data_IF_412142668789
#
_entry.id   IF_412142668789
#
_cell.length_a   1.000
_cell.length_b   1.000
_cell.length_c   1.000
_cell.angle_alpha   90.00
_cell.angle_beta   90.00
_cell.angle_gamma   90.00
#
_symmetry.space_group_name_H-M   'P 1'
#
loop_
_entity.id
_entity.type
_entity.pdbx_description
1 polymer ?
#
# COMPACT_ATOMS: atom_id res chain seq x y z
N UNK A 1 -14.42 -12.44 9.39
CA UNK A 1 -14.16 -11.76 10.14
C UNK A 1 -12.46 -11.31 9.20
N UNK A 2 -12.11 -9.68 9.73
CA UNK A 2 -11.48 -9.15 8.43
C UNK A 2 -9.71 -9.45 9.03
N UNK A 3 -8.90 -9.87 8.26
CA UNK A 3 -8.01 -10.23 8.52
C UNK A 3 -6.35 -9.77 7.35
N UNK A 4 -5.38 -8.94 8.34
CA UNK A 4 -4.23 -8.78 6.74
C UNK A 4 -3.48 -9.94 7.47
N UNK A 5 -2.38 -9.67 6.50
CA UNK A 5 -1.44 -10.79 6.80
C UNK A 5 -0.31 -10.42 5.20
N UNK A 6 0.75 -10.88 5.18
CA UNK A 6 1.84 -10.58 4.24
C UNK A 6 1.15 -11.66 2.90
N UNK A 7 0.99 -11.14 1.70
CA UNK A 7 0.58 -11.43 0.30
C UNK A 7 1.58 -11.75 -0.52
N UNK A 8 1.16 -12.89 -1.91
CA UNK A 8 1.95 -12.28 -2.92
C UNK A 8 1.70 -11.64 -3.84
N UNK A 9 2.69 -11.04 -4.68
CA UNK A 9 2.27 -10.27 -5.86
C UNK A 9 0.96 -10.84 -6.77
N UNK A 10 1.05 -11.72 -6.89
CA UNK A 10 -0.28 -12.06 -7.55
C UNK A 10 -1.26 -11.85 -6.94
N UNK A 11 -1.68 -12.54 -5.99
CA UNK A 11 -2.72 -12.53 -4.51
C UNK A 11 -3.31 -10.67 -4.65
N UNK A 12 -2.49 -9.72 -4.52
CA UNK A 12 -2.60 -8.59 -4.36
C UNK A 12 -3.74 -7.79 -6.06
N UNK A 13 -2.22 -8.44 -7.24
CA UNK A 13 -2.58 -7.63 -8.06
C UNK A 13 -4.06 -7.02 -8.66
N UNK A 14 -4.98 -8.47 -8.70
CA UNK A 14 -6.15 -8.44 -8.98
C UNK A 14 -6.94 -7.33 -8.41
N UNK A 15 -6.99 -7.04 -7.05
CA UNK A 15 -7.52 -6.01 -6.55
C UNK A 15 -7.29 -4.80 -6.49
N UNK A 16 -6.04 -4.50 -6.80
CA UNK A 16 -5.27 -3.21 -6.80
C UNK A 16 -5.53 -3.17 -8.52
N UNK A 17 -5.86 -3.59 -9.71
CA UNK A 17 -6.19 -3.14 -10.56
C UNK A 17 -7.52 -3.08 -10.39
N UNK A 18 -8.41 -4.03 -10.17
CA UNK A 18 -9.84 -3.22 -10.48
C UNK A 18 -10.41 -1.84 -9.96
N UNK A 19 -9.66 -1.83 -8.55
CA UNK A 19 -9.71 -0.53 -7.64
C UNK A 19 -8.96 0.69 -8.45
N UNK A 20 -7.85 0.72 -8.65
CA UNK A 20 -6.92 1.72 -8.97
C UNK A 20 -7.20 2.13 -10.48
N UNK A 21 -7.43 1.23 -11.42
CA UNK A 21 -7.32 1.12 -12.82
C UNK A 21 -8.08 0.07 -13.42
N UNK A 22 -9.25 0.29 -13.09
CA UNK A 22 -10.80 -0.65 -13.93
C UNK A 22 -10.88 -0.16 -15.13
N UNK A 23 -10.31 1.12 -15.44
CA UNK A 23 -9.96 1.10 -17.12
C UNK A 23 -8.64 0.79 -18.21
N UNK A 24 -7.77 0.28 -17.15
CA UNK A 24 -6.28 -0.51 -17.79
C UNK A 24 -5.44 0.65 -16.97
N UNK A 25 -4.16 0.27 -17.35
CA UNK A 25 -2.92 1.39 -16.78
C UNK A 25 -2.78 2.55 -17.44
N UNK A 26 -2.22 2.99 -16.60
CA UNK A 26 -1.84 4.50 -16.69
C UNK A 26 -0.22 4.45 -17.17
N UNK A 27 -0.17 5.81 -17.63
CA UNK A 27 1.08 6.31 -17.88
C UNK A 27 1.95 6.01 -16.34
N UNK A 28 3.64 5.16 -16.42
CA UNK A 28 4.30 5.65 -15.80
C UNK A 28 3.73 4.15 -14.70
N UNK A 29 2.99 3.49 -14.81
CA UNK A 29 2.41 2.69 -14.22
C UNK A 29 3.48 1.31 -14.09
N UNK A 30 4.46 1.38 -13.36
CA UNK A 30 5.53 0.78 -13.17
C UNK A 30 5.38 -0.74 -12.18
N UNK A 31 6.07 -1.62 -12.66
CA UNK A 31 5.66 -3.13 -11.67
C UNK A 31 6.59 -2.84 -10.38
N UNK A 32 6.69 -3.76 -9.60
CA UNK A 32 7.22 -3.38 -8.22
C UNK A 32 8.64 -4.34 -8.54
N UNK A 33 9.78 -3.42 -8.03
CA UNK A 33 10.92 -4.18 -8.13
C UNK A 33 10.80 -4.95 -6.96
N UNK A 34 12.06 -6.15 -7.28
CA UNK A 34 12.55 -6.78 -5.70
C UNK A 34 12.80 -6.16 -4.05
N UNK A 35 12.30 -6.60 -3.53
CA UNK A 35 12.49 -6.34 -2.36
C UNK A 35 11.20 -5.27 -1.91
N UNK A 36 10.02 -5.78 -2.86
CA UNK A 36 8.50 -5.18 -2.38
C UNK A 36 7.89 -6.28 -1.60
N UNK A 37 6.96 -5.54 -0.47
CA UNK A 37 6.33 -6.71 0.42
C UNK A 37 4.60 -6.03 -0.14
N UNK A 38 4.23 -6.89 0.26
CA UNK A 38 2.54 -6.87 -0.39
C UNK A 38 1.89 -7.78 0.57
N UNK A 39 0.62 -6.50 1.00
CA UNK A 39 -0.40 -7.12 2.47
C UNK A 39 -1.68 -7.04 1.66
N UNK A 40 -2.19 -8.31 2.10
CA UNK A 40 -3.94 -8.67 1.34
C UNK A 40 -4.92 -8.43 2.42
N UNK A 41 -5.73 -7.95 2.77
CA UNK A 41 -7.02 -8.05 3.41
C UNK A 41 -7.88 -8.69 3.39
N UNK A 42 -8.39 -9.55 3.79
CA UNK A 42 -9.23 -11.11 3.64
C UNK A 42 -10.23 -11.01 4.60
N UNK A 43 -11.50 -11.55 3.80
CA UNK A 43 -12.54 -11.68 4.45
C UNK A 43 -12.88 -12.51 3.87
N UNK A 44 -13.79 -13.52 4.41
CA UNK A 44 -14.05 -15.09 4.44
C UNK A 44 -13.13 -15.64 3.03
N UNK A 45 -12.28 -15.70 2.78
CA UNK A 45 -11.12 -16.13 1.81
C UNK A 45 -11.39 -15.25 0.84
N UNK A 46 -11.61 -14.24 0.68
CA UNK A 46 -11.38 -13.23 -0.52
C UNK A 46 -10.73 -11.90 -0.26
N UNK A 47 -9.63 -11.83 -1.06
CA UNK A 47 -8.64 -10.26 -0.86
C UNK A 47 -9.33 -9.22 -0.91
N UNK A 48 -9.94 -8.54 -0.42
CA UNK A 48 -10.98 -7.64 -0.54
C UNK A 48 -10.30 -5.87 -0.34
N UNK A 49 -8.75 -6.12 -0.42
CA UNK A 49 -8.47 -5.56 -0.11
C UNK A 49 -6.75 -5.19 -0.22
N UNK A 50 -5.63 -4.38 -0.37
CA UNK A 50 -4.01 -4.28 -0.70
C UNK A 50 -3.75 -3.44 -0.08
N UNK A 51 -2.16 -3.38 -0.09
CA UNK A 51 -1.08 -2.27 -0.64
C UNK A 51 0.08 -2.93 -0.37
N UNK A 52 0.66 -2.43 -1.13
CA UNK A 52 2.56 -2.34 -1.17
C UNK A 52 3.56 -1.92 -0.64
N UNK A 53 4.72 -2.10 -0.03
CA UNK A 53 5.47 -1.08 0.30
C UNK A 53 7.15 -1.90 0.30
N UNK A 54 7.98 -0.99 -0.19
CA UNK A 54 9.28 -1.29 -0.55
C UNK A 54 10.22 -0.38 -0.75
N UNK A 55 11.17 -0.48 -0.84
CA UNK A 55 12.77 0.63 -0.83
C UNK A 55 12.10 1.30 -1.89
N UNK A 56 12.26 2.83 -1.82
CA UNK A 56 12.38 4.16 -2.49
C UNK A 56 12.28 5.40 -2.06
N UNK A 57 13.68 5.98 -2.14
CA UNK A 57 14.19 7.45 -2.43
C UNK A 57 12.76 8.09 -1.72
N UNK A 58 13.26 8.70 -0.96
CA UNK A 58 12.15 10.35 -0.26
C UNK A 58 12.54 10.98 -1.78
N UNK A 59 11.35 11.64 -2.49
CA UNK A 59 11.80 12.27 -4.17
C UNK A 59 11.67 13.86 -3.60
N UNK A 60 11.25 14.19 -2.12
CA UNK A 60 11.52 15.47 -1.94
C UNK A 60 12.10 15.92 -0.90
N UNK A 61 14.27 15.63 -0.97
CA UNK A 61 14.30 16.15 0.22
C UNK A 61 13.99 17.62 0.66
N UNK A 62 13.69 19.04 -0.38
CA UNK A 62 13.41 19.96 -0.49
C UNK A 62 12.63 20.31 0.76
N UNK A 63 11.60 19.49 0.89
CA UNK A 63 10.14 19.78 1.81
C UNK A 63 10.50 18.86 3.21
N UNK A 64 10.79 17.91 3.17
CA UNK A 64 11.52 17.76 4.75
C UNK A 64 12.41 16.83 4.68
N UNK A 65 13.48 16.72 5.57
CA UNK A 65 14.46 15.48 6.51
C UNK A 65 13.59 14.16 6.47
N UNK A 66 14.03 12.77 6.40
CA UNK A 66 13.56 11.98 6.21
C UNK A 66 14.62 10.39 7.24
N UNK A 67 13.92 10.06 8.27
CA UNK A 67 14.96 9.53 8.60
C UNK A 67 15.25 8.01 7.53
N UNK A 68 15.85 7.48 7.43
CA UNK A 68 16.65 6.25 6.34
C UNK A 68 16.72 4.66 7.00
N UNK A 69 16.19 3.82 6.67
CA UNK A 69 16.08 3.82 4.94
C UNK A 69 14.28 4.44 4.71
N UNK A 70 14.32 5.26 3.78
CA UNK A 70 12.84 5.68 3.26
C UNK A 70 12.46 4.49 2.18
N UNK A 71 11.09 4.05 2.43
CA UNK A 71 10.35 3.33 1.65
C UNK A 71 8.88 3.44 1.42
N UNK A 72 8.31 3.27 0.08
CA UNK A 72 7.36 4.15 -0.15
C UNK A 72 6.01 3.32 -0.10
N UNK A 73 4.74 3.25 0.55
CA UNK A 73 3.43 2.66 0.30
C UNK A 73 2.59 2.85 -1.69
N UNK A 74 3.05 1.96 -1.83
CA UNK A 74 2.13 1.86 -3.05
C UNK A 74 0.73 1.36 -3.18
N UNK A 75 -0.18 1.72 -3.82
CA UNK A 75 -1.49 0.71 -4.56
C UNK A 75 -1.75 0.32 -3.12
N UNK A 76 -2.32 1.11 -2.77
CA UNK A 76 -3.46 1.37 -1.63
C UNK A 76 -5.05 0.61 -2.37
N UNK A 77 -5.18 -0.48 -2.48
CA UNK A 77 -6.33 -0.13 -2.85
C UNK A 77 -7.42 -0.85 -1.63
N UNK A 78 -8.95 -1.24 -1.68
CA UNK A 78 -9.88 -1.80 -0.98
C UNK A 78 -11.40 -1.93 -1.93
N UNK A 79 -12.10 -2.68 -1.96
CA UNK A 79 -13.19 -3.06 -2.77
C UNK A 79 -14.36 -1.97 -2.28
N UNK A 80 -14.68 -1.32 -3.21
CA UNK A 80 -15.98 -0.03 -2.66
C UNK A 80 -16.94 -0.65 -1.98
N UNK A 81 -17.27 -1.73 -1.50
CA UNK A 81 -18.07 -2.22 -0.86
C UNK A 81 -17.56 -2.83 1.02
N UNK A 82 -16.59 -2.73 0.84
CA UNK A 82 -15.40 -2.79 2.30
C UNK A 82 -14.84 -1.37 2.54
N UNK A 83 -15.14 -0.69 1.81
CA UNK A 83 -14.64 0.91 2.46
C UNK A 83 -15.50 0.74 4.23
N UNK A 84 -14.60 1.45 5.16
CA UNK A 84 -14.97 1.53 6.49
C UNK A 84 -14.10 1.15 7.48
N UNK A 85 -13.09 1.07 7.71
CA UNK A 85 -11.66 0.52 8.61
C UNK A 85 -10.15 -0.32 7.50
N UNK A 86 -10.92 -0.98 6.49
CA UNK A 86 -10.02 -2.25 5.86
C UNK A 86 -8.76 -1.02 5.20
N UNK A 87 -8.86 -0.28 5.20
CA UNK A 87 -7.54 0.71 4.50
C UNK A 87 -7.10 1.00 5.65
N UNK A 88 -7.62 0.92 6.94
CA UNK A 88 -6.77 2.11 8.43
C UNK A 88 -5.97 0.51 8.67
N UNK A 89 -6.82 -0.66 8.78
CA UNK A 89 -6.30 -1.88 8.84
C UNK A 89 -4.85 -2.34 8.34
N UNK A 90 -5.14 -2.27 6.90
CA UNK A 90 -3.85 -2.41 5.92
C UNK A 90 -2.37 -1.36 6.02
N UNK A 91 -3.17 0.33 6.37
CA UNK A 91 -1.75 1.15 7.09
C UNK A 91 -1.29 0.55 8.30
N UNK A 92 -1.93 0.54 9.13
CA UNK A 92 -1.43 0.05 10.69
C UNK A 92 -0.23 -1.40 10.24
N UNK A 93 -0.94 -2.37 9.35
CA UNK A 93 -0.29 -3.24 9.13
C UNK A 93 1.05 -2.86 8.37
N UNK A 94 0.85 -2.02 7.25
CA UNK A 94 2.29 -1.68 6.55
C UNK A 94 3.15 -0.93 7.13
N UNK A 95 2.51 -0.34 8.45
CA UNK A 95 3.41 0.51 9.17
C UNK A 95 4.40 -0.22 10.17
N UNK A 96 3.49 -1.11 10.77
CA UNK A 96 4.26 -2.30 11.92
C UNK A 96 5.34 -3.17 11.12
N UNK A 97 5.08 -3.50 9.86
CA UNK A 97 5.86 -4.75 8.59
C UNK A 97 7.13 -3.15 8.80
N UNK A 98 6.87 -2.05 8.31
CA UNK A 98 7.78 -0.95 8.48
C UNK A 98 8.97 -0.82 8.97
N UNK A 99 8.25 -0.57 10.64
CA UNK A 99 8.87 -0.95 11.62
C UNK A 99 10.05 -1.70 12.13
N UNK A 100 9.37 -3.57 11.65
CA UNK A 100 10.21 -4.48 12.17
C UNK A 100 11.01 -4.72 10.96
N UNK A 101 10.95 -3.64 10.01
CA UNK A 101 12.30 -3.99 9.21
C UNK A 101 13.20 -2.31 9.08
N UNK A 102 12.95 -1.95 10.25
CA UNK A 102 13.64 -1.01 10.62
C UNK A 102 13.85 0.37 9.53
N UNK A 103 12.81 0.83 8.76
CA UNK A 103 12.56 1.40 8.09
C UNK A 103 12.15 3.04 8.79
N UNK A 104 13.08 3.86 8.32
CA UNK A 104 13.01 5.52 9.01
C UNK A 104 11.96 5.77 8.80
N UNK A 105 11.47 6.04 7.43
CA UNK A 105 10.42 6.94 6.92
C UNK A 105 9.16 5.70 5.76
N UNK A 106 7.79 5.65 6.06
CA UNK A 106 7.23 4.77 5.15
C UNK A 106 6.69 6.54 4.75
N UNK A 107 6.84 6.60 3.18
CA UNK A 107 6.16 7.94 2.42
C UNK A 107 4.82 6.96 0.98
N UNK A 108 4.02 7.93 0.86
CA UNK A 108 3.21 7.74 -0.26
C UNK A 108 2.97 8.75 -1.15
N UNK A 109 2.66 8.57 -2.39
CA UNK A 109 2.11 9.34 -3.62
C UNK A 109 0.84 9.51 -3.76
N UNK A 110 -0.10 9.84 -2.18
CA UNK A 110 -1.38 9.46 -2.04
C UNK A 110 -2.30 10.51 -3.45
N UNK A 111 -3.65 10.00 -3.50
CA UNK A 111 -4.95 10.13 -4.09
C UNK A 111 -4.87 11.46 -3.08
N UNK A 112 -5.70 12.68 -3.48
CA UNK A 112 -6.03 13.70 -2.79
C UNK A 112 -7.45 12.95 -1.94
N UNK A 113 -8.03 12.41 -2.94
CA UNK A 113 -9.27 12.02 -1.89
C UNK A 113 -8.91 10.73 -0.97
N UNK A 114 -7.82 10.39 -0.89
CA UNK A 114 -7.38 9.42 0.34
C UNK A 114 -6.62 9.65 1.42
N UNK A 115 -6.72 11.41 1.86
CA UNK A 115 -5.57 11.78 2.15
C UNK A 115 -6.26 11.95 3.64
N UNK A 116 -7.95 11.17 3.90
CA UNK A 116 -8.24 11.02 5.30
C UNK A 116 -7.68 9.74 5.65
N UNK A 117 -7.87 9.29 4.96
CA UNK A 117 -7.19 7.46 5.49
C UNK A 117 -5.55 7.87 6.06
N UNK A 118 -5.03 8.85 5.59
CA UNK A 118 -3.52 8.85 5.99
C UNK A 118 -3.19 10.40 7.20
N UNK A 119 -4.63 10.61 7.53
CA UNK A 119 -4.12 12.10 8.57
C UNK A 119 -4.78 11.05 10.12
#
# INVERSE_FOLDING_TARGET
MLIVRPASLSEVRDVQLRVLRPDGPLPGDTGFPPGWHHLAAIVDGEVIGACSIGPTPWPRPDLAETDQPTWQLRSMAVLPDHRGGVGTALLAAAEDLAAELAVGCLWATARVRALGLYR
#
